data_IF_092500759653
#
_entry.id   IF_092500759653
#
_cell.length_a   1.000
_cell.length_b   1.000
_cell.length_c   1.000
_cell.angle_alpha   90.00
_cell.angle_beta   90.00
_cell.angle_gamma   90.00
#
_symmetry.space_group_name_H-M   'P 1'
#
loop_
_entity.id
_entity.type
_entity.pdbx_description
1 polymer ?
2 water ?
#
# COMPACT_ATOMS: atom_id res chain seq x y z
N UNK A 10 9.45 -13.40 -4.58
CA UNK A 10 10.82 -13.54 -4.02
C UNK A 10 11.91 -13.55 -5.10
N UNK A 11 11.54 -13.67 -6.38
CA UNK A 11 12.49 -13.66 -7.53
C UNK A 11 12.44 -12.36 -8.39
N UNK A 12 11.28 -11.70 -8.43
CA UNK A 12 11.15 -10.28 -8.85
C UNK A 12 10.66 -9.42 -7.62
N UNK A 13 11.17 -9.82 -6.45
CA UNK A 13 11.27 -8.95 -5.28
C UNK A 13 12.52 -8.06 -5.38
N UNK A 14 13.48 -8.50 -6.21
CA UNK A 14 14.63 -7.68 -6.66
C UNK A 14 14.21 -6.58 -7.66
N UNK A 15 13.33 -6.93 -8.61
CA UNK A 15 12.63 -5.93 -9.45
C UNK A 15 11.57 -5.15 -8.63
N UNK A 16 11.29 -5.67 -7.43
CA UNK A 16 10.61 -4.94 -6.34
C UNK A 16 11.54 -4.01 -5.54
N UNK A 17 12.69 -3.66 -6.14
CA UNK A 17 13.52 -2.52 -5.71
C UNK A 17 13.45 -1.45 -6.80
N UNK A 18 12.22 -1.19 -7.25
CA UNK A 18 11.89 -0.14 -8.20
C UNK A 18 11.44 1.14 -7.37
N UNK A 19 12.37 1.66 -6.58
CA UNK A 19 12.15 2.88 -5.81
C UNK A 19 11.04 2.83 -4.76
N UNK A 20 10.03 3.69 -4.87
CA UNK A 20 8.94 3.71 -3.89
C UNK A 20 7.72 2.92 -4.28
N UNK A 21 7.33 2.00 -3.42
CA UNK A 21 6.29 1.00 -3.71
C UNK A 21 5.38 0.75 -2.54
N UNK A 22 4.13 0.50 -2.83
CA UNK A 22 3.15 0.46 -1.79
C UNK A 22 2.41 -0.87 -1.92
N UNK A 23 2.36 -1.65 -0.84
CA UNK A 23 1.58 -2.89 -0.87
C UNK A 23 0.29 -2.66 -0.22
N UNK A 24 -0.75 -3.06 -0.91
CA UNK A 24 -2.08 -3.02 -0.35
C UNK A 24 -2.50 -4.47 -0.22
N UNK A 25 -2.72 -4.87 1.03
CA UNK A 25 -3.03 -6.27 1.30
C UNK A 25 -4.42 -6.41 1.80
N UNK A 26 -5.16 -7.34 1.21
CA UNK A 26 -6.55 -7.50 1.58
C UNK A 26 -6.97 -8.92 1.58
N UNK A 27 -8.18 -9.12 2.06
CA UNK A 27 -8.74 -10.41 2.22
C UNK A 27 -9.97 -10.49 1.37
N UNK A 28 -10.34 -11.72 1.03
CA UNK A 28 -11.45 -11.99 0.11
C UNK A 28 -12.83 -11.47 0.52
N UNK A 29 -13.22 -11.58 1.78
CA UNK A 29 -14.49 -10.98 2.19
C UNK A 29 -14.26 -9.90 3.24
N UNK A 30 -14.23 -8.64 2.77
CA UNK A 30 -13.81 -7.49 3.59
C UNK A 30 -14.30 -6.19 2.96
N UNK A 31 -15.32 -5.60 3.58
CA UNK A 31 -16.06 -4.47 2.99
C UNK A 31 -15.22 -3.22 2.93
N UNK A 32 -14.62 -2.91 4.07
CA UNK A 32 -13.69 -1.80 4.16
C UNK A 32 -12.58 -1.89 3.16
N UNK A 33 -11.99 -3.07 2.98
CA UNK A 33 -10.79 -3.15 2.15
C UNK A 33 -11.06 -2.40 0.85
N UNK A 34 -12.20 -2.73 0.27
CA UNK A 34 -12.58 -2.18 -1.00
C UNK A 34 -12.67 -0.70 -0.90
N UNK A 35 -13.47 -0.20 0.02
CA UNK A 35 -13.48 1.26 0.21
C UNK A 35 -12.07 1.87 0.35
N UNK A 36 -11.30 1.40 1.29
CA UNK A 36 -9.99 1.96 1.50
C UNK A 36 -9.10 1.87 0.32
N UNK A 37 -9.29 0.86 -0.50
CA UNK A 37 -8.46 0.75 -1.68
C UNK A 37 -8.85 1.90 -2.60
N UNK A 38 -10.14 2.20 -2.68
CA UNK A 38 -10.56 3.31 -3.49
C UNK A 38 -9.86 4.51 -2.91
N UNK A 39 -9.97 4.71 -1.60
CA UNK A 39 -9.39 5.88 -0.95
C UNK A 39 -7.89 5.99 -1.23
N UNK A 40 -7.15 4.91 -1.02
CA UNK A 40 -5.72 4.91 -1.37
C UNK A 40 -5.43 5.23 -2.83
N UNK A 41 -6.17 4.61 -3.73
CA UNK A 41 -5.99 4.86 -5.12
C UNK A 41 -6.09 6.33 -5.45
N UNK A 42 -6.96 7.00 -4.70
CA UNK A 42 -7.29 8.39 -4.94
C UNK A 42 -6.05 9.23 -4.68
N UNK A 43 -5.53 9.12 -3.47
CA UNK A 43 -4.26 9.73 -3.13
C UNK A 43 -3.21 9.47 -4.21
N UNK A 44 -3.07 8.21 -4.61
CA UNK A 44 -2.03 7.84 -5.54
C UNK A 44 -2.23 8.42 -6.92
N UNK A 45 -3.42 8.95 -7.21
CA UNK A 45 -3.58 9.70 -8.45
C UNK A 45 -2.47 10.75 -8.58
N UNK A 46 -2.17 11.44 -7.48
CA UNK A 46 -1.26 12.59 -7.52
C UNK A 46 0.22 12.25 -7.51
N UNK A 47 0.56 10.97 -7.42
CA UNK A 47 1.94 10.55 -7.22
C UNK A 47 2.25 9.38 -8.14
N UNK A 48 2.67 9.72 -9.35
CA UNK A 48 3.01 8.76 -10.41
C UNK A 48 4.15 7.80 -10.01
N UNK A 49 5.11 8.32 -9.23
CA UNK A 49 6.34 7.59 -8.85
C UNK A 49 6.19 6.54 -7.75
N UNK A 50 4.95 6.30 -7.34
CA UNK A 50 4.65 5.19 -6.46
C UNK A 50 4.08 4.07 -7.27
N UNK A 51 4.58 2.89 -6.96
CA UNK A 51 4.12 1.69 -7.58
C UNK A 51 3.26 0.91 -6.61
N UNK A 52 2.08 0.55 -7.08
CA UNK A 52 1.18 -0.23 -6.25
C UNK A 52 1.27 -1.69 -6.63
N UNK A 53 1.31 -2.50 -5.58
CA UNK A 53 1.06 -3.93 -5.70
C UNK A 53 -0.03 -4.33 -4.77
N UNK A 54 -1.00 -5.05 -5.31
CA UNK A 54 -2.09 -5.54 -4.47
C UNK A 54 -1.91 -6.99 -4.21
N UNK A 55 -2.07 -7.37 -2.96
CA UNK A 55 -2.11 -8.78 -2.66
C UNK A 55 -3.42 -9.16 -2.07
N UNK A 56 -4.11 -10.11 -2.69
CA UNK A 56 -5.39 -10.63 -2.16
C UNK A 56 -5.16 -11.96 -1.48
N UNK A 57 -5.31 -11.99 -0.16
CA UNK A 57 -5.17 -13.25 0.59
C UNK A 57 -6.48 -13.93 0.66
N UNK A 58 -6.43 -15.22 0.93
CA UNK A 58 -7.65 -15.98 1.06
C UNK A 58 -8.19 -15.77 2.46
N UNK A 59 -9.46 -16.11 2.65
CA UNK A 59 -10.16 -15.85 3.92
C UNK A 59 -9.69 -16.65 5.17
N UNK A 60 -9.99 -17.95 5.18
CA UNK A 60 -9.47 -18.93 6.15
C UNK A 60 -9.43 -18.46 7.60
N UNK A 70 -7.28 -12.30 10.55
CA UNK A 70 -6.66 -11.30 9.66
C UNK A 70 -7.66 -10.95 8.53
N UNK A 71 -8.09 -9.68 8.48
CA UNK A 71 -8.93 -9.16 7.38
C UNK A 71 -8.12 -8.14 6.58
N UNK A 72 -7.56 -7.18 7.30
CA UNK A 72 -6.82 -6.09 6.71
C UNK A 72 -7.78 -4.92 6.71
N UNK A 73 -7.58 -3.98 5.79
CA UNK A 73 -6.47 -3.96 4.87
C UNK A 73 -5.21 -3.52 5.53
N UNK A 74 -4.12 -3.73 4.83
CA UNK A 74 -2.86 -3.24 5.31
C UNK A 74 -2.15 -2.59 4.19
N UNK A 75 -1.55 -1.44 4.47
CA UNK A 75 -0.74 -0.78 3.50
C UNK A 75 0.66 -0.74 4.03
N UNK A 76 1.60 -1.07 3.16
CA UNK A 76 2.99 -0.99 3.49
C UNK A 76 3.61 -0.14 2.46
N UNK A 77 4.55 0.66 2.90
CA UNK A 77 5.25 1.47 1.96
C UNK A 77 6.70 1.09 2.08
N UNK A 78 7.32 0.82 0.93
CA UNK A 78 8.70 0.45 0.88
C UNK A 78 9.52 1.45 0.08
N UNK A 79 10.68 1.84 0.62
CA UNK A 79 11.59 2.66 -0.16
C UNK A 79 12.85 1.91 -0.37
N UNK A 80 13.23 1.76 -1.63
CA UNK A 80 14.34 0.91 -2.03
C UNK A 80 14.36 -0.36 -1.18
N UNK A 81 13.21 -0.98 -0.97
CA UNK A 81 13.17 -2.23 -0.21
C UNK A 81 12.98 -2.09 1.29
N UNK A 82 13.40 -0.95 1.86
CA UNK A 82 13.22 -0.69 3.30
C UNK A 82 11.75 -0.34 3.54
N UNK A 83 11.16 -0.92 4.61
CA UNK A 83 9.76 -0.63 4.97
C UNK A 83 9.70 0.70 5.68
N UNK A 84 9.05 1.69 5.11
CA UNK A 84 9.08 3.01 5.73
C UNK A 84 7.76 3.32 6.48
N UNK A 85 6.67 2.68 6.08
CA UNK A 85 5.36 2.90 6.69
C UNK A 85 4.50 1.64 6.62
N UNK A 86 3.77 1.43 7.70
CA UNK A 86 2.86 0.32 7.81
C UNK A 86 1.68 0.88 8.53
N UNK A 87 0.51 0.75 7.95
CA UNK A 87 -0.73 1.17 8.60
C UNK A 87 -1.68 0.03 8.45
N UNK A 88 -2.61 -0.11 9.37
CA UNK A 88 -3.54 -1.21 9.23
C UNK A 88 -4.89 -1.02 9.86
N UNK A 89 -5.88 -1.66 9.25
CA UNK A 89 -7.27 -1.64 9.70
C UNK A 89 -7.96 -0.31 9.42
N UNK A 90 -7.45 0.77 9.99
CA UNK A 90 -7.98 2.09 9.68
C UNK A 90 -6.75 2.90 9.29
N UNK A 91 -6.82 3.63 8.19
CA UNK A 91 -5.61 3.97 7.47
C UNK A 91 -5.50 5.47 7.27
N UNK A 92 -4.60 6.09 8.05
CA UNK A 92 -4.30 7.54 7.92
C UNK A 92 -3.85 7.82 6.54
N UNK A 93 -4.76 8.38 5.78
CA UNK A 93 -4.42 8.77 4.44
C UNK A 93 -3.49 9.99 4.55
N UNK A 94 -3.67 10.78 5.62
CA UNK A 94 -2.76 11.88 5.92
C UNK A 94 -1.35 11.28 6.10
N UNK A 95 -1.18 10.35 7.03
CA UNK A 95 0.15 9.76 7.21
C UNK A 95 0.73 9.21 5.91
N UNK A 96 -0.11 8.52 5.14
CA UNK A 96 0.34 7.94 3.89
C UNK A 96 0.84 9.04 2.96
N UNK A 97 0.03 10.07 2.81
CA UNK A 97 0.36 11.08 1.83
C UNK A 97 1.62 11.86 2.20
N UNK A 98 1.70 12.26 3.47
CA UNK A 98 2.81 13.11 3.89
C UNK A 98 4.04 12.27 3.73
N UNK A 99 3.92 11.00 4.08
CA UNK A 99 5.08 10.14 3.94
C UNK A 99 5.50 10.06 2.51
N UNK A 100 4.54 9.85 1.62
CA UNK A 100 4.92 9.77 0.21
C UNK A 100 5.63 11.06 -0.20
N UNK A 101 5.07 12.17 0.27
CA UNK A 101 5.54 13.47 -0.09
C UNK A 101 7.00 13.63 0.26
N UNK A 102 7.49 12.88 1.23
CA UNK A 102 8.87 13.07 1.63
C UNK A 102 9.75 12.62 0.51
N UNK A 103 9.16 12.11 -0.55
CA UNK A 103 9.93 11.78 -1.71
C UNK A 103 9.73 12.62 -2.98
N UNK A 104 8.91 13.65 -2.83
CA UNK A 104 8.68 14.55 -3.92
C UNK A 104 9.76 14.24 -4.93
#
# INVERSE_FOLDING_TARGET
GXNTFKTIEELATYIEEQQLVLLFIKTENCGVCDVMLRKVNYVLENYNYVEKIEILLQDMQEIAGRYAVFTGPTVLLFYNGKEILRESRFISLENLERTIQLFEE
#
